data_IF_731866881436
#
_entry.id   IF_731866881436
#
_cell.length_a   1.000
_cell.length_b   1.000
_cell.length_c   1.000
_cell.angle_alpha   90.00
_cell.angle_beta   90.00
_cell.angle_gamma   90.00
#
_symmetry.space_group_name_H-M   'P 1'
#
loop_
_entity.id
_entity.type
_entity.pdbx_description
1 polymer ?
#
# COMPACT_ATOMS: atom_id res chain seq x y z
N UNK A 1 -4.86 -56.33 -63.96
CA UNK A 1 -5.42 -54.58 -63.77
C UNK A 1 -5.87 -54.79 -62.28
N UNK A 2 -4.46 -53.85 -61.64
CA UNK A 2 -4.48 -53.77 -60.21
C UNK A 2 -5.00 -52.79 -59.88
N UNK A 3 -6.02 -52.07 -58.94
CA UNK A 3 -6.82 -51.24 -58.51
C UNK A 3 -5.38 -50.49 -57.06
N UNK A 4 -5.02 -49.68 -57.83
CA UNK A 4 -4.35 -48.66 -56.50
C UNK A 4 -5.25 -47.94 -55.89
N UNK A 5 -5.61 -48.14 -54.45
CA UNK A 5 -6.36 -47.62 -53.96
C UNK A 5 -4.98 -46.39 -53.16
N UNK A 6 -5.28 -45.41 -53.74
CA UNK A 6 -4.70 -44.21 -53.07
C UNK A 6 -5.46 -43.79 -51.43
N UNK A 7 -5.01 -44.15 -50.68
CA UNK A 7 -5.18 -43.39 -49.54
C UNK A 7 -4.69 -41.69 -49.20
N UNK A 8 -5.57 -41.17 -49.94
CA UNK A 8 -4.99 -39.72 -49.58
C UNK A 8 -5.36 -39.31 -48.03
N UNK A 9 -4.15 -39.09 -47.25
CA UNK A 9 -3.90 -38.43 -46.14
C UNK A 9 -4.72 -37.44 -45.64
N UNK A 10 -5.80 -37.54 -45.10
CA UNK A 10 -6.58 -36.17 -44.63
C UNK A 10 -5.89 -35.53 -44.43
N UNK A 11 -5.60 -34.34 -45.06
CA UNK A 11 -5.26 -32.83 -45.41
C UNK A 11 -5.45 -32.42 -43.52
N UNK A 12 -4.26 -31.85 -42.63
CA UNK A 12 -4.46 -31.61 -41.61
C UNK A 12 -5.75 -30.44 -41.86
N UNK A 13 -6.26 -30.47 -40.42
CA UNK A 13 -7.18 -29.18 -40.80
C UNK A 13 -6.47 -27.94 -40.32
N UNK A 14 -7.02 -26.58 -40.95
CA UNK A 14 -6.27 -25.62 -40.60
C UNK A 14 -6.20 -25.41 -39.14
N UNK A 15 -5.39 -25.58 -38.53
CA UNK A 15 -5.10 -25.35 -37.22
C UNK A 15 -6.41 -24.48 -36.47
N UNK A 16 -7.04 -24.84 -35.41
CA UNK A 16 -7.93 -24.44 -35.42
C UNK A 16 -7.25 -22.29 -34.27
N UNK A 17 -8.20 -21.57 -34.27
CA UNK A 17 -7.50 -19.89 -33.93
C UNK A 17 -6.69 -20.50 -32.47
N UNK A 18 -5.80 -19.77 -32.26
CA UNK A 18 -4.75 -20.04 -30.99
C UNK A 18 -5.77 -19.49 -29.66
N UNK A 19 -6.43 -20.58 -28.93
CA UNK A 19 -7.46 -20.40 -28.06
C UNK A 19 -6.03 -19.67 -27.33
N UNK A 20 -6.67 -18.46 -26.61
CA UNK A 20 -6.30 -17.30 -25.61
C UNK A 20 -6.18 -18.20 -24.68
N UNK A 21 -4.93 -18.07 -23.88
CA UNK A 21 -4.47 -18.25 -22.30
C UNK A 21 -5.16 -17.91 -21.40
N UNK A 22 -6.12 -18.00 -20.90
CA UNK A 22 -6.81 -17.51 -19.46
C UNK A 22 -6.13 -17.41 -18.92
N UNK A 23 -5.01 -18.47 -18.07
CA UNK A 23 -4.01 -17.99 -16.95
C UNK A 23 -3.49 -16.81 -17.46
N UNK A 24 -2.98 -16.63 -18.96
CA UNK A 24 -2.12 -15.28 -19.34
C UNK A 24 -3.11 -14.15 -19.30
N UNK A 25 -4.02 -14.20 -19.60
CA UNK A 25 -5.37 -12.94 -19.61
C UNK A 25 -5.29 -12.56 -18.32
N UNK A 26 -5.59 -13.24 -17.33
CA UNK A 26 -5.56 -13.07 -16.24
C UNK A 26 -4.51 -12.61 -15.42
N UNK A 27 -3.20 -12.64 -15.76
CA UNK A 27 -2.08 -12.26 -15.07
C UNK A 27 -1.95 -11.03 -15.50
N UNK A 28 -1.65 -10.38 -17.11
CA UNK A 28 -1.68 -9.33 -17.34
C UNK A 28 -2.76 -7.96 -17.19
N UNK A 29 -3.92 -8.68 -17.21
CA UNK A 29 -5.37 -7.79 -16.60
C UNK A 29 -4.78 -7.50 -14.84
N UNK A 30 -4.71 -8.59 -14.05
CA UNK A 30 -3.86 -8.80 -12.85
C UNK A 30 -2.87 -7.49 -12.24
N UNK A 31 -1.88 -7.32 -13.64
CA UNK A 31 -0.82 -6.51 -13.49
C UNK A 31 -1.19 -5.17 -13.52
N UNK A 32 -1.77 -4.89 -14.75
CA UNK A 32 -2.63 -3.74 -15.53
C UNK A 32 -3.40 -2.96 -14.23
N UNK A 33 -4.42 -4.12 -13.40
CA UNK A 33 -5.20 -3.47 -12.07
C UNK A 33 -4.11 -3.38 -11.02
N UNK A 34 -3.31 -3.63 -11.15
CA UNK A 34 -1.94 -3.71 -9.44
C UNK A 34 -1.59 -2.00 -9.94
N UNK A 35 -0.76 -1.92 -11.18
CA UNK A 35 -0.44 -0.43 -11.07
C UNK A 35 -1.27 0.54 -11.44
N UNK A 36 -3.15 0.45 -11.63
CA UNK A 36 -3.91 1.29 -11.51
C UNK A 36 -4.11 1.74 -10.37
N UNK A 37 -4.37 0.23 -9.23
CA UNK A 37 -4.22 0.67 -8.12
C UNK A 37 -3.45 1.50 -6.94
N UNK A 38 -2.08 1.03 -6.96
CA UNK A 38 -1.11 2.18 -7.16
C UNK A 38 -1.15 3.44 -7.09
N UNK A 39 -1.23 3.73 -8.43
CA UNK A 39 -1.21 4.83 -8.77
C UNK A 39 -2.79 5.96 -8.19
N UNK A 40 -3.90 5.02 -8.42
CA UNK A 40 -4.74 5.89 -7.63
C UNK A 40 -4.37 6.01 -5.89
N UNK A 41 -4.28 5.13 -5.49
CA UNK A 41 -3.66 5.50 -4.07
C UNK A 41 -2.38 6.87 -3.51
N UNK A 42 -1.92 6.46 -4.51
CA UNK A 42 -0.81 7.90 -4.36
C UNK A 42 -1.43 8.89 -4.81
N UNK A 43 -1.93 9.36 -5.87
CA UNK A 43 -3.12 10.80 -6.22
C UNK A 43 -4.05 10.50 -5.04
N UNK A 44 -4.60 9.89 -4.73
CA UNK A 44 -6.22 10.27 -3.56
C UNK A 44 -5.59 10.27 -2.44
N UNK A 45 -4.19 10.15 -1.71
CA UNK A 45 -3.98 9.65 -0.45
C UNK A 45 -4.83 8.48 0.37
N UNK A 46 -5.35 8.02 -0.38
CA UNK A 46 -7.00 7.07 -0.12
C UNK A 46 -6.75 5.89 -0.09
N UNK A 47 -6.75 4.92 0.18
CA UNK A 47 -6.58 3.41 0.28
C UNK A 47 -8.00 2.92 0.42
N UNK A 48 -9.11 2.97 -1.36
CA UNK A 48 -9.77 2.50 -1.70
C UNK A 48 -10.29 0.78 -1.56
N UNK A 49 -11.14 0.31 -0.48
CA UNK A 49 -10.98 -1.06 -0.21
C UNK A 49 -11.98 -1.22 -1.19
N UNK A 50 -12.75 -0.32 -1.62
CA UNK A 50 -14.53 -0.90 -2.20
C UNK A 50 -13.73 -1.31 -3.64
N UNK A 51 -12.78 -0.73 -3.97
CA UNK A 51 -12.17 -1.25 -5.56
C UNK A 51 -11.96 -2.82 -5.27
N UNK A 52 -12.03 -3.59 -4.35
CA UNK A 52 -11.29 -4.75 -4.52
C UNK A 52 -12.56 -5.73 -5.17
N UNK A 53 -13.64 -5.28 -5.04
CA UNK A 53 -15.01 -5.71 -6.24
C UNK A 53 -14.90 -5.89 -6.93
N UNK A 54 -14.26 -4.68 -7.60
CA UNK A 54 -14.64 -4.42 -9.07
C UNK A 54 -13.63 -4.98 -9.56
N UNK A 55 -12.06 -5.33 -8.99
CA UNK A 55 -11.07 -6.04 -9.44
C UNK A 55 -11.11 -7.38 -10.00
N UNK A 56 -12.17 -8.48 -8.93
CA UNK A 56 -12.37 -9.31 -8.83
C UNK A 56 -13.73 -9.06 -10.22
N UNK A 57 -14.55 -8.22 -10.58
CA UNK A 57 -15.13 -8.11 -11.42
C UNK A 57 -14.30 -8.19 -12.67
N UNK A 58 -13.34 -7.61 -13.26
CA UNK A 58 -12.56 -7.48 -14.53
C UNK A 58 -11.93 -8.73 -14.54
N UNK A 59 -11.14 -9.27 -13.76
CA UNK A 59 -10.38 -10.42 -13.42
C UNK A 59 -11.09 -11.46 -14.26
N UNK A 60 -12.66 -12.14 -13.56
CA UNK A 60 -13.50 -12.61 -13.93
C UNK A 60 -13.79 -12.45 -15.35
N UNK A 61 -13.80 -11.72 -15.84
CA UNK A 61 -14.78 -11.20 -17.15
C UNK A 61 -13.15 -11.26 -17.94
N UNK A 62 -12.06 -10.84 -17.65
CA UNK A 62 -11.28 -11.10 -18.40
C UNK A 62 -10.55 -12.80 -18.77
N UNK A 63 -11.04 -13.64 -17.90
CA UNK A 63 -10.61 -15.05 -17.87
C UNK A 63 -11.37 -15.84 -18.99
N UNK A 64 -12.61 -15.39 -18.06
CA UNK A 64 -14.07 -16.30 -18.75
C UNK A 64 -14.02 -15.96 -20.35
N UNK A 65 -13.63 -14.65 -20.56
CA UNK A 65 -13.68 -14.36 -22.18
C UNK A 65 -12.32 -14.93 -22.94
N UNK A 66 -11.30 -15.36 -22.07
CA UNK A 66 -10.16 -15.51 -22.97
C UNK A 66 -10.34 -17.50 -23.12
N UNK A 67 -11.32 -18.17 -21.95
CA UNK A 67 -11.44 -19.70 -22.38
C UNK A 67 -12.54 -20.16 -23.13
N UNK A 68 -13.51 -19.79 -23.63
CA UNK A 68 -14.06 -19.66 -24.53
C UNK A 68 -14.18 -21.64 -24.40
N UNK A 69 -15.34 -22.33 -24.22
CA UNK A 69 -16.03 -21.84 -23.17
C UNK A 69 -15.20 -21.76 -21.64
N UNK A 70 -16.53 -20.63 -20.79
CA UNK A 70 -16.04 -20.63 -19.46
C UNK A 70 -16.53 -21.86 -18.97
N UNK A 71 -15.96 -22.62 -17.95
CA UNK A 71 -15.81 -23.69 -16.90
C UNK A 71 -15.32 -23.47 -15.29
N UNK A 72 -15.89 -24.72 -14.62
CA UNK A 72 -15.35 -24.77 -13.44
C UNK A 72 -14.38 -24.29 -12.75
N UNK A 73 -13.18 -24.92 -13.86
CA UNK A 73 -11.78 -24.49 -13.41
C UNK A 73 -11.49 -23.02 -13.73
N UNK A 74 -12.05 -22.53 -14.89
CA UNK A 74 -11.60 -21.10 -15.23
C UNK A 74 -12.42 -19.95 -14.11
N UNK A 75 -13.52 -20.92 -13.39
CA UNK A 75 -13.61 -20.29 -12.02
C UNK A 75 -12.77 -20.01 -11.43
N UNK A 76 -12.45 -21.38 -10.56
CA UNK A 76 -11.32 -20.98 -9.80
C UNK A 76 -9.85 -20.20 -9.65
N UNK A 77 -9.31 -20.35 -11.28
CA UNK A 77 -8.30 -19.41 -11.57
C UNK A 77 -8.89 -18.31 -11.10
N UNK A 78 -9.87 -18.12 -11.69
CA UNK A 78 -10.01 -16.34 -11.67
C UNK A 78 -10.21 -15.93 -9.73
N UNK A 79 -10.69 -16.85 -9.46
CA UNK A 79 -10.42 -16.65 -7.87
C UNK A 79 -9.17 -16.61 -6.74
N UNK A 80 -8.71 -17.78 -7.78
CA UNK A 80 -7.04 -17.55 -6.92
C UNK A 80 -6.18 -16.44 -7.81
N UNK A 81 -6.53 -16.29 -8.89
CA UNK A 81 -5.79 -14.81 -9.55
C UNK A 81 -6.29 -13.44 -8.69
N UNK A 82 -7.79 -13.81 -8.56
CA UNK A 82 -8.30 -12.25 -7.96
C UNK A 82 -7.24 -12.20 -6.28
N UNK A 83 -7.48 -12.96 -5.72
CA UNK A 83 -7.03 -13.39 -4.33
C UNK A 83 -5.62 -12.86 -4.11
N UNK A 84 -4.37 -13.72 -4.97
CA UNK A 84 -3.25 -12.76 -5.08
C UNK A 84 -2.76 -11.67 -5.61
N UNK A 85 -3.57 -11.46 -6.59
CA UNK A 85 -3.51 -9.84 -7.65
C UNK A 85 -4.28 -8.86 -6.44
N UNK A 86 -5.36 -9.09 -5.66
CA UNK A 86 -5.54 -8.29 -4.40
C UNK A 86 -4.58 -8.56 -3.21
N UNK A 87 -3.75 -9.40 -2.81
CA UNK A 87 -2.95 -9.27 -1.57
C UNK A 87 -1.40 -8.49 -2.61
N UNK A 88 -1.02 -8.73 -3.48
CA UNK A 88 0.22 -7.85 -4.62
C UNK A 88 -0.48 -7.25 -4.23
N UNK A 89 -1.42 -6.17 -5.13
CA UNK A 89 -1.85 -4.85 -4.51
C UNK A 89 -1.20 -4.12 -3.46
N UNK A 90 -1.94 -4.80 -2.41
CA UNK A 90 -2.10 -4.32 -0.83
C UNK A 90 -0.65 -4.06 -0.79
N UNK A 91 0.30 -5.53 -0.96
CA UNK A 91 1.53 -4.97 -0.75
C UNK A 91 2.59 -3.93 -1.41
N UNK A 92 2.00 -4.00 -2.99
CA UNK A 92 2.80 -2.60 -3.56
C UNK A 92 2.14 -0.93 -3.12
N UNK A 93 0.85 -1.38 -2.28
CA UNK A 93 0.34 -0.40 -2.01
C UNK A 93 1.48 0.33 -0.78
N UNK A 94 1.56 -0.70 -0.12
CA UNK A 94 2.19 -0.35 1.20
C UNK A 94 3.77 0.13 1.10
N UNK A 95 4.53 -0.35 -0.10
CA UNK A 95 6.01 -0.01 -0.74
C UNK A 95 6.18 1.20 -1.39
N UNK A 96 4.77 1.06 -2.14
CA UNK A 96 5.03 2.17 -3.38
C UNK A 96 4.37 3.46 -3.57
N UNK A 97 2.90 3.09 -2.55
CA UNK A 97 2.09 4.50 -2.41
C UNK A 97 2.57 4.98 -1.15
N UNK A 98 2.44 4.33 0.09
CA UNK A 98 2.22 4.80 1.53
C UNK A 98 3.40 5.50 2.06
N UNK A 99 5.15 5.37 1.65
CA UNK A 99 6.11 5.77 2.16
C UNK A 99 6.20 7.54 1.35
N UNK A 100 6.06 7.23 0.24
CA UNK A 100 5.90 8.60 -0.76
C UNK A 100 4.71 9.57 0.03
N UNK A 101 3.97 9.05 0.08
CA UNK A 101 2.49 9.87 0.62
C UNK A 101 2.90 10.21 2.29
N UNK A 102 2.95 9.59 2.89
CA UNK A 102 3.63 9.65 4.21
C UNK A 102 4.70 11.18 4.30
N UNK A 103 5.51 10.77 3.71
CA UNK A 103 6.64 11.55 3.21
C UNK A 103 6.22 13.01 3.23
N UNK A 104 5.15 12.79 1.90
CA UNK A 104 4.43 14.81 1.62
C UNK A 104 3.46 14.80 2.86
N UNK A 105 3.01 14.60 3.26
CA UNK A 105 1.84 14.53 4.37
C UNK A 105 3.05 15.14 5.85
N UNK A 106 3.65 14.36 5.70
CA UNK A 106 4.74 14.46 7.01
C UNK A 106 5.86 16.06 6.97
N UNK A 107 6.04 16.41 5.29
CA UNK A 107 6.66 17.70 5.11
C UNK A 107 5.64 19.13 4.71
N UNK A 108 4.19 18.63 4.44
CA UNK A 108 3.27 19.38 4.81
C UNK A 108 2.64 20.45 5.68
N UNK A 109 3.11 19.21 7.10
CA UNK A 109 2.14 19.32 8.31
C UNK A 109 3.19 19.88 9.37
N UNK A 110 3.11 21.10 9.50
CA UNK A 110 3.91 21.18 10.79
C UNK A 110 3.86 20.60 11.75
N UNK A 111 2.55 19.87 12.22
CA UNK A 111 2.40 18.93 13.68
C UNK A 111 3.12 17.73 13.29
N UNK A 112 3.06 17.62 12.23
CA UNK A 112 3.68 15.47 11.90
C UNK A 112 5.17 15.94 11.87
N UNK A 113 5.77 17.05 11.60
CA UNK A 113 7.27 16.95 11.97
C UNK A 113 7.40 17.88 13.06
N UNK A 114 6.36 18.00 14.39
CA UNK A 114 6.79 18.60 15.58
C UNK A 114 7.91 17.73 16.31
N UNK A 115 7.17 16.51 16.04
CA UNK A 115 8.35 15.29 17.34
C UNK A 115 9.86 15.14 16.30
N UNK A 116 9.94 15.49 14.95
CA UNK A 116 11.18 15.54 14.20
C UNK A 116 12.47 16.58 14.92
N UNK A 117 11.81 18.11 15.05
CA UNK A 117 12.20 18.97 15.63
C UNK A 117 12.52 19.72 17.04
N UNK A 118 11.86 18.52 17.82
CA UNK A 118 12.23 17.83 19.36
C UNK A 118 13.62 17.97 19.44
N UNK A 119 13.26 16.28 18.11
CA UNK A 119 14.83 15.53 18.44
C UNK A 119 16.06 15.92 17.51
N UNK A 120 16.15 16.79 17.19
CA UNK A 120 16.74 17.85 16.37
C UNK A 120 17.17 18.78 17.48
N UNK A 121 16.01 19.56 18.08
CA UNK A 121 16.51 20.40 18.88
C UNK A 121 17.61 20.07 20.30
N UNK A 122 16.78 18.83 20.52
CA UNK A 122 17.52 18.20 22.46
C UNK A 122 18.80 17.29 21.09
N UNK A 123 19.37 17.01 20.33
CA UNK A 123 20.20 16.79 19.74
C UNK A 123 21.11 17.50 19.37
N UNK A 124 20.59 18.75 18.99
CA UNK A 124 21.93 19.93 18.47
C UNK A 124 21.63 21.02 19.90
N UNK A 125 20.85 20.65 20.88
CA UNK A 125 21.10 21.49 22.11
C UNK A 125 21.15 22.94 21.55
N UNK A 126 19.52 22.73 21.29
CA UNK A 126 19.13 23.88 19.99
C UNK A 126 18.00 25.00 20.84
N UNK A 127 17.34 24.12 22.52
CA UNK A 127 16.36 25.02 22.76
C UNK A 127 16.91 26.51 23.44
N UNK A 128 15.67 27.11 23.69
CA UNK A 128 16.23 28.50 24.85
C UNK A 128 17.38 28.81 25.87
N UNK A 129 17.46 29.31 26.08
CA UNK A 129 19.40 29.31 26.73
C UNK A 129 18.40 28.53 28.48
N UNK A 130 17.79 29.33 28.88
CA UNK A 130 17.04 28.96 29.94
C UNK A 130 16.04 27.34 30.09
N UNK A 131 15.53 26.94 29.12
CA UNK A 131 15.01 25.61 28.78
C UNK A 131 15.96 24.66 29.15
N UNK A 132 17.22 25.50 27.80
CA UNK A 132 18.44 24.18 27.79
C UNK A 132 19.04 23.68 29.12
N UNK A 133 19.63 24.99 29.77
CA UNK A 133 20.00 24.87 30.82
C UNK A 133 19.25 23.87 31.93
N UNK A 134 17.91 24.00 31.96
CA UNK A 134 16.99 23.47 32.76
C UNK A 134 17.48 21.86 32.46
N UNK A 135 17.22 21.99 31.47
CA UNK A 135 17.41 20.25 30.85
C UNK A 135 19.24 19.72 30.76
N UNK A 136 19.32 19.82 30.58
CA UNK A 136 21.31 19.76 31.39
C UNK A 136 22.00 19.51 32.91
N UNK A 137 20.89 20.84 33.69
CA UNK A 137 21.36 20.21 34.72
C UNK A 137 19.84 18.95 35.58
N UNK A 138 18.68 18.98 34.90
CA UNK A 138 17.79 18.59 35.55
C UNK A 138 17.05 17.35 35.08
N UNK A 139 18.12 16.58 34.11
CA UNK A 139 17.29 15.55 32.69
C UNK A 139 16.09 15.06 33.50
N UNK A 140 16.27 14.84 35.00
CA UNK A 140 15.04 13.74 36.00
C UNK A 140 13.46 13.88 35.67
N UNK A 141 13.83 15.37 35.57
CA UNK A 141 12.34 15.90 35.00
C UNK A 141 11.38 15.69 34.33
N UNK A 142 12.41 15.39 33.05
CA UNK A 142 11.83 14.41 31.62
C UNK A 142 11.21 13.00 31.79
N UNK A 143 11.34 12.71 32.70
CA UNK A 143 11.19 11.53 33.71
C UNK A 143 9.76 11.64 34.37
N UNK A 144 9.67 12.82 35.20
CA UNK A 144 8.87 13.04 35.84
C UNK A 144 7.17 13.16 35.21
N UNK A 145 6.51 12.32 35.58
CA UNK A 145 5.37 11.56 34.92
C UNK A 145 3.98 12.39 35.51
N UNK A 146 4.10 13.01 36.75
CA UNK A 146 3.13 13.88 37.46
C UNK A 146 2.63 15.01 36.84
N UNK A 147 1.29 15.11 36.76
CA UNK A 147 0.52 16.02 36.00
C UNK A 147 0.40 17.31 36.68
N UNK A 148 0.71 17.88 37.91
CA UNK A 148 0.93 19.03 38.28
C UNK A 148 2.55 19.55 38.61
N UNK A 149 3.37 18.26 38.45
CA UNK A 149 4.66 18.70 38.66
C UNK A 149 5.23 19.60 38.05
N UNK A 150 6.62 20.17 38.64
CA UNK A 150 7.78 20.54 37.66
C UNK A 150 7.77 19.79 36.25
N UNK A 151 7.87 18.67 36.02
CA UNK A 151 7.80 17.58 34.94
C UNK A 151 7.05 18.11 33.83
N UNK A 152 5.74 18.57 34.19
CA UNK A 152 4.31 19.20 33.24
C UNK A 152 4.66 20.46 32.82
N UNK A 153 5.19 21.36 34.00
CA UNK A 153 5.26 22.48 33.37
C UNK A 153 6.43 23.00 32.37
N UNK A 154 7.91 21.69 32.17
CA UNK A 154 9.18 21.58 31.81
C UNK A 154 8.56 20.63 30.37
N UNK A 155 7.71 20.06 30.63
CA UNK A 155 7.32 19.53 28.81
C UNK A 155 6.60 20.45 28.42
N UNK A 156 5.33 21.45 28.95
CA UNK A 156 4.76 22.75 28.16
C UNK A 156 5.67 23.59 27.80
N UNK A 157 6.43 23.71 28.41
CA UNK A 157 7.86 24.42 27.64
C UNK A 157 8.37 24.01 26.64
N UNK A 158 9.08 22.55 26.91
CA UNK A 158 9.70 21.87 25.42
C UNK A 158 8.30 22.29 24.31
N UNK A 159 6.60 21.62 24.51
CA UNK A 159 6.27 21.74 23.65
C UNK A 159 5.89 22.79 23.03
N UNK A 160 5.78 24.25 23.34
CA UNK A 160 5.95 25.18 22.87
C UNK A 160 6.56 26.07 22.17
N UNK A 161 8.13 25.47 23.03
CA UNK A 161 9.05 25.94 21.72
C UNK A 161 9.71 25.33 20.26
N UNK A 162 9.41 23.81 20.56
CA UNK A 162 9.04 23.03 19.15
C UNK A 162 7.92 23.41 18.37
N UNK A 163 6.78 23.41 18.64
CA UNK A 163 5.58 23.98 18.05
C UNK A 163 5.83 25.69 17.48
N UNK A 164 6.53 26.48 18.19
CA UNK A 164 7.04 27.69 17.55
C UNK A 164 7.75 27.51 16.57
N UNK A 165 9.00 26.49 17.10
CA UNK A 165 10.22 26.32 15.86
C UNK A 165 9.50 25.42 14.57
N UNK A 166 8.66 24.55 14.83
CA UNK A 166 8.04 23.86 13.77
C UNK A 166 7.10 24.73 13.13
N UNK A 167 6.47 25.44 13.44
CA UNK A 167 5.48 26.75 12.36
C UNK A 167 6.55 27.79 11.59
N UNK A 168 7.51 28.01 12.40
CA UNK A 168 8.58 28.91 11.66
C UNK A 168 9.48 28.33 10.95
N UNK A 169 9.27 27.28 10.66
CA UNK A 169 10.19 26.15 9.91
C UNK A 169 9.72 26.57 8.47
N UNK A 170 10.45 26.76 7.10
CA UNK A 170 10.51 26.35 6.02
C UNK A 170 10.01 25.20 5.08
N UNK A 171 9.65 25.05 4.12
CA UNK A 171 9.61 23.20 3.63
C UNK A 171 10.88 22.86 3.49
N UNK A 172 11.44 23.46 2.82
CA UNK A 172 13.51 22.93 2.76
C UNK A 172 13.56 22.55 3.79
N UNK A 173 13.95 22.78 5.40
CA UNK A 173 13.79 22.24 6.54
C UNK A 173 12.99 21.68 6.89
N UNK A 174 11.82 21.50 6.92
CA UNK A 174 11.08 20.17 7.32
C UNK A 174 11.62 18.97 6.43
N UNK A 175 11.84 19.45 5.17
CA UNK A 175 12.55 18.33 4.26
C UNK A 175 13.92 17.63 4.52
N UNK A 176 14.63 18.55 5.18
CA UNK A 176 15.47 17.99 5.55
C UNK A 176 15.25 17.31 7.03
N UNK A 177 14.73 17.41 7.61
CA UNK A 177 14.68 16.96 8.93
C UNK A 177 13.93 15.60 8.92
N UNK A 178 12.93 15.49 8.00
CA UNK A 178 12.33 14.39 7.24
C UNK A 178 12.97 13.30 6.95
N UNK A 179 14.21 13.98 5.54
CA UNK A 179 15.07 12.49 5.21
C UNK A 179 16.11 12.12 6.39
N UNK A 180 16.71 13.22 7.44
CA UNK A 180 17.49 13.16 8.31
C UNK A 180 16.93 11.55 9.23
N UNK A 181 15.77 12.07 9.77
CA UNK A 181 14.85 11.52 10.76
C UNK A 181 14.04 10.09 10.64
N UNK A 182 13.49 10.40 9.15
CA UNK A 182 12.36 9.55 8.85
C UNK A 182 13.10 8.11 7.80
N UNK A 183 13.62 8.55 6.97
CA UNK A 183 13.92 7.42 5.66
C UNK A 183 15.00 6.17 6.09
N UNK A 184 15.16 5.94 7.05
CA UNK A 184 16.15 5.11 8.50
C UNK A 184 15.26 4.61 8.96
N UNK A 185 14.09 4.82 9.24
CA UNK A 185 13.60 4.62 10.68
C UNK A 185 12.28 4.21 10.44
N UNK A 186 10.76 4.21 9.32
CA UNK A 186 9.81 3.76 9.59
C UNK A 186 9.58 2.19 9.67
N UNK A 187 9.96 1.81 8.32
CA UNK A 187 9.72 0.11 7.91
C UNK A 187 11.20 -0.38 9.26
N UNK A 188 12.34 0.35 9.78
CA UNK A 188 13.13 -0.27 10.68
C UNK A 188 11.84 -0.38 12.11
N UNK A 189 11.66 0.91 12.61
CA UNK A 189 10.63 0.95 13.54
C UNK A 189 9.60 0.15 14.17
N UNK A 190 8.94 0.04 12.96
CA UNK A 190 7.37 -0.25 13.10
C UNK A 190 7.31 -1.91 12.47
N UNK A 191 8.22 -2.52 11.48
CA UNK A 191 8.61 -3.55 10.81
C UNK A 191 7.27 -3.62 9.50
N UNK A 192 7.42 -4.00 8.69
CA UNK A 192 6.45 -4.35 7.28
C UNK A 192 5.16 -4.63 7.83
N UNK A 193 5.35 -5.73 8.50
CA UNK A 193 4.32 -6.89 8.87
C UNK A 193 3.34 -6.06 9.71
N UNK A 194 3.73 -5.46 10.20
CA UNK A 194 2.93 -4.53 11.25
C UNK A 194 2.20 -3.32 10.17
N UNK A 195 3.09 -2.42 9.53
CA UNK A 195 2.26 -1.67 8.30
C UNK A 195 0.90 -2.12 7.41
N UNK A 196 1.88 -3.48 7.14
CA UNK A 196 0.83 -4.23 6.37
C UNK A 196 -0.36 -4.95 6.68
N UNK A 197 -0.16 -5.27 7.98
CA UNK A 197 -1.56 -5.67 8.84
C UNK A 197 -2.05 -4.49 9.29
N UNK A 198 -1.90 -3.14 9.60
CA UNK A 198 -2.55 -2.03 10.12
C UNK A 198 -3.69 -1.76 8.51
N UNK A 199 -2.95 -2.06 7.35
CA UNK A 199 -3.32 -1.52 5.93
C UNK A 199 -4.82 -2.37 5.92
N UNK A 200 -5.10 -3.37 6.47
CA UNK A 200 -6.39 -4.33 6.28
C UNK A 200 -7.00 -3.98 7.05
N UNK A 201 -8.01 -3.06 6.30
CA UNK A 201 -9.24 -2.88 7.60
C UNK A 201 -10.24 -4.41 7.46
N UNK A 202 -11.30 -3.86 8.57
CA UNK A 202 -13.09 -5.40 8.52
C UNK A 202 -13.05 -5.35 6.98
N UNK A 203 -13.59 -4.58 6.32
CA UNK A 203 -14.21 -3.89 5.28
C UNK A 203 -13.16 -4.38 4.19
N UNK A 204 -12.25 -4.27 4.19
CA UNK A 204 -11.56 -4.64 3.33
C UNK A 204 -11.62 -6.43 3.21
N UNK A 205 -11.36 -6.84 4.07
CA UNK A 205 -11.49 -8.37 4.04
C UNK A 205 -13.31 -8.67 3.76
N UNK A 206 -13.83 -8.09 3.33
CA UNK A 206 -15.06 -8.25 3.00
C UNK A 206 -15.45 -7.90 1.39
N UNK A 207 -14.79 -6.91 1.08
CA UNK A 207 -14.91 -6.40 -0.16
C UNK A 207 -14.09 -7.63 -0.97
N UNK A 208 -12.65 -8.09 -0.33
CA UNK A 208 -11.66 -9.11 -0.69
C UNK A 208 -12.65 -9.88 -1.36
N UNK A 209 -13.16 -10.86 -0.59
CA UNK A 209 -14.15 -11.49 -0.42
C UNK A 209 -15.77 -11.85 -0.97
N UNK A 210 -16.13 -10.53 -1.45
CA UNK A 210 -16.83 -9.94 -2.24
C UNK A 210 -16.30 -10.55 -4.12
N UNK A 211 -15.25 -9.84 -4.06
CA UNK A 211 -14.34 -9.61 -5.37
C UNK A 211 -13.94 -10.99 -5.84
N UNK A 212 -13.18 -11.70 -4.47
CA UNK A 212 -13.37 -13.35 -5.06
C UNK A 212 -13.97 -14.29 -5.55
N UNK A 213 -15.56 -14.23 -4.71
CA UNK A 213 -16.73 -14.47 -5.10
C UNK A 213 -17.59 -14.44 -6.53
N UNK A 214 -17.36 -13.06 -6.69
CA UNK A 214 -17.23 -12.58 -7.78
C UNK A 214 -16.72 -12.89 -9.41
N UNK A 215 -15.28 -13.05 -9.04
CA UNK A 215 -14.27 -13.72 -9.84
C UNK A 215 -14.52 -15.05 -10.21
N UNK A 216 -14.87 -15.91 -9.14
CA UNK A 216 -15.83 -17.16 -9.27
C UNK A 216 -16.58 -17.44 -10.07
N UNK A 217 -17.75 -16.87 -10.05
CA UNK A 217 -19.07 -16.78 -10.62
C UNK A 217 -18.58 -16.37 -12.50
N UNK A 218 -18.42 -15.08 -12.07
CA UNK A 218 -17.88 -14.82 -13.55
C UNK A 218 -16.81 -15.31 -14.44
N UNK A 219 -16.04 -16.29 -13.72
CA UNK A 219 -15.25 -17.20 -14.25
C UNK A 219 -15.77 -18.40 -14.80
N UNK A 220 -16.44 -18.99 -14.11
CA UNK A 220 -17.60 -19.86 -15.07
C UNK A 220 -18.45 -19.49 -15.92
N UNK A 221 -18.91 -18.12 -16.15
CA UNK A 221 -19.63 -17.96 -17.11
C UNK A 221 -21.20 -17.58 -16.25
N UNK A 222 -21.24 -17.71 -14.87
CA UNK A 222 -22.52 -18.17 -14.33
C UNK A 222 -23.48 -16.58 -14.09
N UNK A 223 -23.45 -15.62 -15.08
CA UNK A 223 -24.13 -14.34 -14.63
C UNK A 223 -23.74 -14.00 -16.43
#
# INVERSE_FOLDING_TARGET
>A
MANVRVYGGAAKAPSAPKEGSPLLAGILAGLALIIAWVAVARITHHDVGLASWGVGGLLGIAIAKAAKPPTKATGILAAILTAATLLVAKLAVVVFALQPVLREEFVQDWRATSSLFFLDMAKNHSFSPDLQHTLDTRPELLRDTSFLGAGAELRSQIDSEVVARAKASTLEERERLVHAHYDSSLLAKFGFWVLLLMSFGPLDLLWMGLGIGTAWKLGQGLI
#
